data_IF_557112671156
#
_entry.id   IF_557112671156
#
_cell.length_a   1.000
_cell.length_b   1.000
_cell.length_c   1.000
_cell.angle_alpha   90.00
_cell.angle_beta   90.00
_cell.angle_gamma   90.00
#
_symmetry.space_group_name_H-M   'P 1'
#
loop_
_entity.id
_entity.type
_entity.pdbx_description
1 polymer ?
#
# COMPACT_ATOMS: atom_id res chain seq x y z
N UNK A 1 24.16 -2.45 8.08
CA UNK A 1 23.10 -1.82 7.60
C UNK A 1 23.27 -0.07 7.49
N UNK A 2 22.75 0.08 5.91
CA UNK A 2 23.28 1.92 5.60
C UNK A 2 21.49 2.20 6.12
N UNK A 3 21.81 3.56 6.84
CA UNK A 3 21.11 4.28 7.18
C UNK A 3 20.46 5.25 5.95
N UNK A 4 19.62 5.13 5.41
CA UNK A 4 18.72 5.61 4.09
C UNK A 4 17.86 6.89 4.48
N UNK A 5 17.96 7.65 3.45
CA UNK A 5 16.73 9.00 3.51
C UNK A 5 16.16 8.99 2.99
N UNK A 6 14.89 9.19 3.29
CA UNK A 6 13.43 9.43 2.67
C UNK A 6 13.77 10.78 2.00
N UNK A 7 14.09 10.77 0.63
CA UNK A 7 14.30 12.29 -0.19
C UNK A 7 12.83 13.04 -0.41
N UNK A 8 11.59 11.68 -0.66
CA UNK A 8 10.62 12.13 -0.84
C UNK A 8 9.37 11.00 -0.36
N UNK A 9 7.90 11.98 -0.70
CA UNK A 9 6.87 10.85 -0.47
C UNK A 9 5.72 11.53 -1.44
N UNK A 10 5.15 10.70 -2.10
CA UNK A 10 3.73 10.34 -3.03
C UNK A 10 2.99 9.96 -2.27
N UNK A 11 1.80 10.17 -1.82
CA UNK A 11 0.61 9.56 -1.41
C UNK A 11 -0.51 9.81 -2.89
N UNK A 12 -1.42 8.56 -2.74
CA UNK A 12 -2.20 8.13 -3.87
C UNK A 12 -3.16 7.34 -3.29
N UNK A 13 -4.81 8.15 -2.86
CA UNK A 13 -5.74 7.50 -2.40
C UNK A 13 -6.05 6.38 -3.90
N UNK A 14 -6.50 5.41 -3.88
CA UNK A 14 -7.30 4.45 -4.74
C UNK A 14 -8.63 5.12 -4.59
N UNK A 15 -9.00 5.53 -6.06
CA UNK A 15 -10.24 5.50 -6.40
C UNK A 15 -11.15 4.79 -6.16
N UNK A 16 -12.32 5.07 -6.13
CA UNK A 16 -13.53 3.96 -5.80
C UNK A 16 -14.34 4.10 -7.17
N UNK A 17 -13.50 3.04 -8.01
CA UNK A 17 -14.20 2.66 -9.39
C UNK A 17 -15.34 2.27 -9.03
N UNK A 18 -16.36 2.81 -9.50
CA UNK A 18 -17.97 2.72 -9.41
C UNK A 18 -17.87 0.95 -9.88
N UNK A 19 -18.37 0.18 -8.82
CA UNK A 19 -18.53 -1.46 -9.94
C UNK A 19 -19.84 -1.37 -11.29
N UNK A 20 -19.08 -1.21 -11.98
CA UNK A 20 -19.93 -1.77 -13.61
C UNK A 20 -20.42 -2.98 -13.24
N UNK A 21 -21.80 -2.92 -13.11
CA UNK A 21 -22.55 -3.80 -12.67
C UNK A 21 -22.59 -4.90 -13.98
N UNK A 22 -21.95 -5.60 -14.20
CA UNK A 22 -21.84 -6.72 -15.44
C UNK A 22 -22.91 -7.57 -14.73
N UNK A 23 -23.34 -7.94 -13.80
CA UNK A 23 -24.67 -8.75 -13.05
C UNK A 23 -25.84 -8.55 -13.76
N UNK A 24 -25.90 -7.13 -13.98
CA UNK A 24 -27.31 -6.85 -14.77
C UNK A 24 -27.58 -7.11 -16.28
N UNK A 25 -26.20 -7.54 -17.27
CA UNK A 25 -26.16 -8.14 -18.22
C UNK A 25 -25.99 -9.14 -18.41
N UNK A 26 -25.62 -10.17 -17.21
CA UNK A 26 -25.91 -11.81 -17.82
C UNK A 26 -27.61 -12.11 -17.45
N UNK A 27 -28.14 -11.39 -16.36
CA UNK A 27 -29.50 -11.27 -15.96
C UNK A 27 -30.04 -11.60 -17.60
N UNK A 28 -29.92 -10.46 -18.62
CA UNK A 28 -30.83 -10.68 -19.34
C UNK A 28 -30.44 -11.68 -20.25
N UNK A 29 -29.21 -12.60 -20.34
CA UNK A 29 -28.69 -13.58 -21.01
C UNK A 29 -28.89 -15.18 -20.16
N UNK A 30 -29.53 -14.93 -19.22
CA UNK A 30 -30.43 -16.54 -18.55
C UNK A 30 -28.45 -17.23 -18.05
N UNK A 31 -28.08 -16.42 -18.55
CA UNK A 31 -26.53 -17.61 -17.30
C UNK A 31 -26.60 -17.86 -16.18
N UNK A 32 -27.21 -18.40 -15.62
CA UNK A 32 -27.39 -18.66 -13.87
C UNK A 32 -25.86 -19.16 -13.53
N UNK A 33 -24.49 -18.64 -13.41
CA UNK A 33 -23.45 -18.53 -13.13
C UNK A 33 -23.64 -18.28 -11.65
N UNK A 34 -23.09 -19.87 -11.12
CA UNK A 34 -23.17 -19.68 -9.73
C UNK A 34 -22.06 -19.09 -8.84
N UNK A 35 -22.37 -18.17 -7.96
CA UNK A 35 -21.54 -16.90 -7.04
C UNK A 35 -20.14 -17.37 -7.14
N UNK A 36 -19.24 -17.78 -6.99
CA UNK A 36 -17.69 -18.24 -6.70
C UNK A 36 -17.18 -16.70 -6.15
N UNK A 37 -17.81 -15.67 -7.04
CA UNK A 37 -17.01 -14.39 -7.02
C UNK A 37 -17.81 -13.05 -5.59
N UNK A 38 -19.09 -13.38 -4.58
CA UNK A 38 -19.21 -12.64 -3.83
C UNK A 38 -18.30 -12.97 -2.65
N UNK A 39 -17.10 -13.57 -2.67
CA UNK A 39 -16.19 -13.96 -1.49
C UNK A 39 -14.87 -12.89 -1.73
N UNK A 40 -14.88 -13.09 -2.47
CA UNK A 40 -13.58 -12.79 -3.52
C UNK A 40 -13.87 -10.68 -3.41
N UNK A 41 -15.24 -10.73 -3.75
CA UNK A 41 -15.62 -8.85 -4.05
C UNK A 41 -15.62 -8.42 -2.73
N UNK A 42 -16.34 -9.61 -1.36
CA UNK A 42 -15.87 -8.60 -0.10
C UNK A 42 -14.34 -8.53 0.34
N UNK A 43 -13.57 -9.38 0.37
CA UNK A 43 -12.07 -9.24 0.42
C UNK A 43 -11.84 -8.51 -0.40
N UNK A 44 -11.69 -8.30 -1.29
CA UNK A 44 -11.17 -7.06 -1.83
C UNK A 44 -11.97 -5.64 -1.29
N UNK A 45 -13.28 -5.60 -0.93
CA UNK A 45 -13.88 -4.32 -0.80
C UNK A 45 -13.08 -4.07 0.54
N UNK A 46 -13.14 -4.99 1.78
CA UNK A 46 -12.29 -4.83 3.07
C UNK A 46 -10.67 -4.59 2.77
N UNK A 47 -10.28 -5.27 2.01
CA UNK A 47 -8.79 -4.93 1.56
C UNK A 47 -8.65 -2.99 1.27
N UNK A 48 -9.55 -2.93 0.33
CA UNK A 48 -9.31 -1.58 0.11
C UNK A 48 -10.09 -0.46 0.98
N UNK A 49 -10.95 -0.93 1.82
CA UNK A 49 -11.78 -0.06 2.49
C UNK A 49 -10.59 0.62 4.37
N UNK A 50 -9.77 -0.50 4.31
CA UNK A 50 -8.67 -0.74 5.34
C UNK A 50 -7.34 -0.16 5.16
N UNK A 51 -7.14 0.14 3.98
CA UNK A 51 -5.61 0.42 3.04
C UNK A 51 -6.10 1.31 1.89
N UNK A 52 -6.60 2.26 1.87
CA UNK A 52 -6.94 3.10 0.78
C UNK A 52 -6.09 3.74 0.28
N UNK A 53 -4.61 4.21 0.80
CA UNK A 53 -3.49 4.90 0.41
C UNK A 53 -2.42 4.07 0.18
N UNK A 54 -2.32 4.32 -1.37
CA UNK A 54 -0.70 3.71 -1.83
C UNK A 54 0.01 4.80 -1.46
N UNK A 55 0.94 4.38 -0.85
CA UNK A 55 2.56 5.87 -0.21
C UNK A 55 3.46 4.83 -1.23
N UNK A 56 4.01 6.05 -1.69
CA UNK A 56 5.52 5.76 -2.18
C UNK A 56 6.63 6.68 -1.86
N UNK A 57 7.44 6.19 -0.99
CA UNK A 57 8.50 6.80 -0.55
C UNK A 57 10.03 6.58 -1.44
N UNK A 58 10.54 7.74 -1.44
CA UNK A 58 11.77 7.69 -2.90
C UNK A 58 12.76 7.75 -1.40
N UNK A 59 13.55 6.58 -1.44
CA UNK A 59 14.80 6.64 -1.11
C UNK A 59 16.31 7.02 -1.55
N UNK A 60 17.35 7.32 -0.97
CA UNK A 60 17.93 8.31 -1.44
C UNK A 60 19.01 7.03 -0.98
N UNK A 61 19.81 6.58 -2.43
CA UNK A 61 20.83 5.24 -2.38
C UNK A 61 19.71 4.54 -3.44
N UNK A 62 21.76 3.36 -3.86
CA UNK A 62 21.34 2.14 -4.33
C UNK A 62 20.38 0.88 -3.57
N UNK A 63 19.08 1.01 -3.53
CA UNK A 63 18.51 -0.12 -2.41
C UNK A 63 18.29 -1.51 -3.39
N UNK A 64 18.25 -2.26 -3.06
CA UNK A 64 18.27 -3.79 -3.85
C UNK A 64 16.79 -4.12 -4.09
N UNK A 65 16.16 -4.27 -5.70
CA UNK A 65 14.53 -4.19 -5.12
C UNK A 65 14.05 -5.39 -4.50
N UNK A 66 13.43 -5.30 -3.64
CA UNK A 66 12.69 -6.42 -2.71
C UNK A 66 11.80 -6.12 -1.27
N UNK A 67 10.99 -7.06 -0.68
CA UNK A 67 10.01 -6.63 0.62
C UNK A 67 11.05 -6.16 1.83
N UNK A 68 11.28 -5.51 2.20
CA UNK A 68 11.13 -4.36 3.39
C UNK A 68 10.96 -3.84 4.35
N UNK A 69 11.10 -4.49 5.52
CA UNK A 69 10.66 -3.11 6.82
C UNK A 69 11.52 -1.85 7.13
N UNK A 70 11.09 -0.77 7.17
CA UNK A 70 11.40 0.41 7.30
C UNK A 70 11.80 0.87 8.69
N UNK A 71 12.70 0.11 9.32
CA UNK A 71 13.21 0.65 10.50
C UNK A 71 13.37 1.77 11.35
N UNK A 72 12.49 2.73 11.77
CA UNK A 72 12.39 3.98 12.30
C UNK A 72 10.90 4.54 11.57
N UNK A 73 10.30 4.20 10.88
CA UNK A 73 8.66 4.21 10.79
C UNK A 73 7.74 3.91 11.88
N UNK A 74 6.85 4.41 11.82
CA UNK A 74 5.87 3.77 12.75
C UNK A 74 5.25 2.49 12.75
N UNK A 75 5.02 2.00 13.70
CA UNK A 75 4.41 -0.08 13.72
C UNK A 75 3.05 -0.12 12.80
N UNK A 76 2.06 1.02 12.70
CA UNK A 76 1.23 1.10 11.88
C UNK A 76 1.39 1.25 10.09
N UNK A 77 2.71 2.04 9.93
CA UNK A 77 3.03 1.99 9.00
C UNK A 77 4.05 0.98 8.01
N UNK A 78 4.31 0.30 8.96
CA UNK A 78 5.23 -1.04 8.37
C UNK A 78 4.27 -2.17 8.57
N UNK A 79 3.27 -2.30 8.69
CA UNK A 79 2.55 -3.44 9.02
C UNK A 79 2.11 -4.10 8.51
N UNK A 80 2.59 -3.69 6.64
CA UNK A 80 2.56 -4.86 5.56
C UNK A 80 3.69 -5.06 4.45
N UNK A 81 4.88 -4.15 5.37
CA UNK A 81 6.03 -4.14 4.73
C UNK A 81 6.13 -3.23 3.90
N UNK A 82 7.19 -2.84 2.98
CA UNK A 82 7.41 -1.84 1.85
C UNK A 82 8.05 -2.51 0.71
N UNK A 83 7.75 -2.29 -0.37
CA UNK A 83 8.12 -3.07 -1.44
C UNK A 83 9.06 -2.03 -2.41
N UNK A 84 10.17 -2.35 -2.27
CA UNK A 84 11.84 -1.34 -2.72
C UNK A 84 11.53 -1.88 -4.12
N UNK A 85 11.46 -0.59 -5.03
CA UNK A 85 11.43 -1.05 -6.47
C UNK A 85 13.36 -0.67 -7.08
N UNK A 86 13.39 -0.91 -7.88
CA UNK A 86 14.84 -1.41 -8.99
C UNK A 86 15.43 0.37 -8.56
N UNK A 87 14.26 1.10 -9.39
CA UNK A 87 14.08 2.79 -9.62
C UNK A 87 14.82 3.48 -7.58
N UNK A 88 14.74 2.89 -6.52
CA UNK A 88 14.82 3.51 -5.39
C UNK A 88 13.39 3.67 -4.59
N UNK A 89 12.31 3.21 -5.38
CA UNK A 89 10.92 3.99 -4.66
C UNK A 89 10.83 2.55 -4.09
N UNK A 90 10.15 2.87 -2.45
CA UNK A 90 9.26 1.96 -1.98
C UNK A 90 8.21 2.07 -1.91
N UNK A 91 7.04 1.17 -2.43
CA UNK A 91 5.95 1.21 -1.99
C UNK A 91 5.21 0.60 -0.87
N UNK A 92 4.48 1.04 -0.62
CA UNK A 92 3.52 0.51 0.65
C UNK A 92 1.69 0.78 0.37
N UNK A 93 1.07 0.04 0.91
CA UNK A 93 -0.53 0.28 0.74
C UNK A 93 -0.58 0.65 2.77
N UNK A 94 -0.83 1.97 2.51
CA UNK A 94 -1.09 2.21 4.04
C UNK A 94 -2.21 2.36 4.67
N UNK A 95 -3.19 2.16 5.55
CA UNK A 95 -4.34 2.60 6.22
C UNK A 95 -4.58 4.48 6.66
N UNK A 96 -5.67 4.51 7.37
CA UNK A 96 -5.89 6.19 7.14
C UNK A 96 -4.66 6.82 9.03
N UNK A 97 -4.89 5.58 9.64
CA UNK A 97 -3.58 5.27 10.91
C UNK A 97 -2.39 5.51 10.47
N UNK A 98 -1.93 4.71 9.56
CA UNK A 98 -0.38 4.59 9.37
C UNK A 98 -0.11 5.72 8.49
N UNK A 99 -1.27 6.38 7.60
CA UNK A 99 -0.63 7.78 6.97
C UNK A 99 -0.99 8.60 8.04
N UNK A 100 -1.49 8.79 8.99
CA UNK A 100 -1.60 9.67 9.79
C UNK A 100 0.01 10.11 10.80
N UNK A 101 0.29 8.88 11.23
CA UNK A 101 1.80 8.44 11.97
C UNK A 101 2.76 8.99 10.94
N UNK A 102 2.79 8.43 10.05
CA UNK A 102 3.53 8.43 9.07
C UNK A 102 3.96 9.62 8.57
N UNK A 103 2.96 10.78 8.89
CA UNK A 103 2.58 11.96 8.56
C UNK A 103 3.64 13.30 9.35
N UNK A 104 2.97 12.64 10.78
CA UNK A 104 3.33 13.01 12.37
C UNK A 104 5.07 12.70 12.00
N UNK A 105 5.17 11.49 12.01
CA UNK A 105 6.58 11.18 12.30
C UNK A 105 7.21 11.87 11.56
N UNK A 106 6.68 12.04 10.06
CA UNK A 106 7.95 13.06 8.79
C UNK A 106 7.60 14.36 9.46
N UNK A 107 6.72 15.33 10.06
CA UNK A 107 6.68 16.50 10.93
C UNK A 107 7.53 16.66 12.10
N UNK A 108 8.29 15.56 12.73
CA UNK A 108 9.09 15.78 13.61
C UNK A 108 10.41 15.32 13.44
N UNK A 109 10.96 16.19 11.91
CA UNK A 109 11.89 15.76 10.82
C UNK A 109 12.64 14.71 11.11
N UNK A 110 12.08 13.77 11.44
CA UNK A 110 13.00 12.10 10.94
C UNK A 110 12.51 11.96 9.56
N UNK A 111 13.90 11.93 9.31
CA UNK A 111 14.03 11.70 7.72
C UNK A 111 14.71 10.24 7.37
N UNK A 112 15.56 9.34 8.75
CA UNK A 112 16.16 8.41 8.40
C UNK A 112 15.69 6.78 8.74
N UNK A 113 15.57 6.09 7.83
CA UNK A 113 15.04 4.95 7.98
C UNK A 113 16.16 3.31 7.71
N UNK A 114 15.96 2.45 8.49
CA UNK A 114 16.92 1.44 8.10
C UNK A 114 16.01 0.50 7.48
N UNK A 115 16.44 -0.12 6.43
CA UNK A 115 16.05 -1.12 5.34
C UNK A 115 16.27 -2.73 6.06
N UNK A 116 15.13 -3.17 6.47
CA UNK A 116 15.54 -4.82 7.27
C UNK A 116 14.72 -5.12 6.13
N UNK A 117 15.36 -6.96 5.36
CA UNK A 117 14.49 -7.26 4.50
C UNK A 117 13.29 -7.98 5.30
N UNK A 118 12.37 -8.15 4.65
CA UNK A 118 11.53 -9.16 4.96
C UNK A 118 12.04 -10.63 3.82
N UNK A 119 12.15 -11.85 4.17
CA UNK A 119 12.76 -12.62 3.81
C UNK A 119 11.03 -13.33 3.04
#
# INVERSE_FOLDING_TARGET
>A
MTPTEITGLIVRRKRRGLPVDFGAFFLFFGISGIDSGRAERLQRRFEREYYPHLVTLKLAGNVAPGRYHLRGLPAEANRRGWIVQANGAATADLSEEGLHDLNTWRASGARQVHLEPLG
#
